data_IF_922662104189
#
_entry.id   IF_922662104189
#
_cell.length_a   1.000
_cell.length_b   1.000
_cell.length_c   1.000
_cell.angle_alpha   90.00
_cell.angle_beta   90.00
_cell.angle_gamma   90.00
#
_symmetry.space_group_name_H-M   'P 1'
#
loop_
_entity.id
_entity.type
_entity.pdbx_description
1 polymer ?
#
# COMPACT_ATOMS: atom_id res chain seq x y z
N UNK A 1 -11.29 10.58 -23.32
CA UNK A 1 -10.91 9.45 -22.88
C UNK A 1 -9.50 9.69 -22.90
N UNK A 2 -8.78 9.31 -22.18
CA UNK A 2 -7.44 9.59 -22.22
C UNK A 2 -6.33 8.10 -21.90
N UNK A 3 -5.52 7.53 -23.34
CA UNK A 3 -5.02 6.34 -22.71
C UNK A 3 -4.09 6.50 -21.33
N UNK A 4 -3.42 5.38 -20.89
CA UNK A 4 -2.68 5.15 -19.68
C UNK A 4 -1.83 3.93 -19.98
N UNK A 5 -0.70 4.01 -19.97
CA UNK A 5 0.30 2.36 -19.83
C UNK A 5 0.40 2.19 -18.70
N UNK A 6 0.51 1.30 -17.72
CA UNK A 6 0.74 0.73 -16.60
C UNK A 6 0.93 -0.82 -16.79
N UNK A 7 2.82 -0.93 -16.63
CA UNK A 7 3.62 -1.84 -17.05
C UNK A 7 4.62 -2.38 -16.41
N UNK A 8 4.99 -3.58 -15.59
CA UNK A 8 5.92 -4.12 -14.75
C UNK A 8 7.31 -4.01 -15.87
N UNK A 9 7.90 -3.39 -15.53
CA UNK A 9 9.45 -3.41 -16.31
C UNK A 9 10.83 -3.59 -14.83
N UNK A 10 12.26 -4.15 -15.66
CA UNK A 10 13.24 -4.09 -14.84
C UNK A 10 13.54 -2.33 -14.66
N UNK A 11 14.00 -2.31 -13.15
CA UNK A 11 15.19 -1.10 -13.63
C UNK A 11 16.55 -1.20 -13.46
N UNK A 12 17.50 -1.56 -14.06
CA UNK A 12 18.89 -1.89 -14.02
C UNK A 12 19.61 -0.74 -13.15
N UNK A 13 20.04 -0.99 -12.17
CA UNK A 13 21.18 0.08 -11.36
C UNK A 13 22.52 0.64 -11.93
N UNK A 14 22.84 1.42 -12.00
CA UNK A 14 23.63 1.85 -12.49
C UNK A 14 25.02 1.31 -11.79
N UNK A 15 25.23 1.13 -10.55
CA UNK A 15 26.51 0.37 -9.64
C UNK A 15 26.46 -1.42 -10.35
N UNK A 16 25.30 -1.64 -10.78
CA UNK A 16 25.00 -3.32 -11.01
C UNK A 16 23.34 -3.20 -10.49
N UNK A 17 23.22 -4.46 -10.79
CA UNK A 17 21.65 -5.31 -10.26
C UNK A 17 20.42 -4.63 -10.57
N UNK A 18 18.93 -5.41 -10.48
CA UNK A 18 18.18 -4.26 -11.23
C UNK A 18 16.86 -4.48 -9.88
N UNK A 19 16.29 -3.68 -10.04
CA UNK A 19 14.71 -3.83 -9.33
C UNK A 19 13.46 -3.94 -10.18
N UNK A 20 12.41 -4.32 -9.55
CA UNK A 20 11.01 -4.29 -10.40
C UNK A 20 10.51 -3.18 -10.77
N UNK A 21 9.28 -2.59 -11.47
CA UNK A 21 9.47 -1.10 -11.23
C UNK A 21 8.21 -1.37 -12.04
N UNK A 22 7.36 -0.24 -12.07
CA UNK A 22 6.08 -0.15 -12.69
C UNK A 22 5.89 1.59 -13.52
N UNK A 23 5.91 1.23 -14.68
CA UNK A 23 6.27 1.94 -15.50
C UNK A 23 4.99 2.82 -15.76
N UNK A 24 4.71 4.06 -15.31
CA UNK A 24 3.16 4.70 -15.58
C UNK A 24 3.48 5.62 -17.00
N UNK A 25 2.95 5.19 -18.42
CA UNK A 25 3.11 6.03 -19.44
C UNK A 25 1.78 7.01 -19.45
N UNK A 26 1.68 8.44 -19.38
CA UNK A 26 0.79 9.14 -19.74
C UNK A 26 1.07 10.78 -20.12
N UNK A 27 0.06 11.46 -20.49
CA UNK A 27 0.46 12.82 -20.79
C UNK A 27 -0.21 14.00 -19.82
N UNK A 28 0.16 14.17 -19.40
CA UNK A 28 -0.43 15.93 -18.65
C UNK A 28 -1.15 16.34 -19.77
N UNK A 29 -0.43 16.93 -20.55
CA UNK A 29 -1.28 18.09 -21.21
C UNK A 29 -2.49 17.47 -22.10
N UNK A 30 -2.85 16.20 -22.18
CA UNK A 30 -3.94 15.51 -22.90
C UNK A 30 -5.17 15.35 -21.83
N UNK A 31 -4.90 15.69 -20.52
CA UNK A 31 -5.54 15.44 -19.18
C UNK A 31 -5.24 14.35 -18.63
N UNK A 32 -4.09 13.63 -19.19
CA UNK A 32 -4.14 12.05 -18.54
C UNK A 32 -3.61 12.28 -17.01
N UNK A 33 -2.66 11.16 -16.53
CA UNK A 33 -2.31 11.79 -14.83
C UNK A 33 -1.22 12.68 -14.96
N UNK A 34 -0.50 13.40 -13.79
CA UNK A 34 0.79 14.06 -13.64
C UNK A 34 0.71 13.11 -12.20
N UNK A 35 2.85 12.93 -11.97
CA UNK A 35 3.16 12.56 -10.94
C UNK A 35 2.43 13.57 -9.91
N UNK A 36 2.14 12.99 -8.75
CA UNK A 36 1.42 14.13 -7.68
C UNK A 36 2.56 13.82 -6.51
N UNK A 37 2.14 15.30 -5.91
CA UNK A 37 3.42 15.25 -4.13
C UNK A 37 4.91 15.46 -5.49
N UNK A 38 5.19 16.33 -6.44
CA UNK A 38 6.36 16.85 -6.91
C UNK A 38 7.29 17.50 -5.82
N UNK A 39 8.25 17.68 -4.76
CA UNK A 39 9.12 17.52 -4.43
C UNK A 39 10.48 18.11 -4.78
N UNK A 40 10.85 17.85 -5.72
CA UNK A 40 11.95 18.43 -6.72
C UNK A 40 12.07 18.32 -7.86
N UNK A 41 12.48 19.12 -8.70
CA UNK A 41 11.85 19.08 -10.18
C UNK A 41 11.13 19.71 -11.00
N UNK A 42 10.62 18.96 -12.09
CA UNK A 42 9.03 19.68 -12.36
C UNK A 42 8.83 19.06 -13.21
N UNK A 43 7.10 18.39 -13.12
CA UNK A 43 6.28 17.41 -13.79
C UNK A 43 6.62 17.46 -15.80
N UNK A 44 6.43 18.93 -15.98
CA UNK A 44 6.48 19.52 -17.05
C UNK A 44 8.02 19.02 -18.09
N UNK A 45 8.71 18.59 -17.37
CA UNK A 45 10.40 18.46 -17.85
C UNK A 45 9.97 16.67 -17.93
N UNK A 46 9.08 15.80 -17.41
CA UNK A 46 9.10 14.82 -18.44
C UNK A 46 8.61 14.74 -19.96
N UNK A 47 8.68 15.86 -20.58
CA UNK A 47 8.43 15.96 -22.41
C UNK A 47 9.96 16.04 -22.64
N UNK A 48 11.70 16.17 -21.72
CA UNK A 48 12.75 16.17 -22.20
C UNK A 48 12.70 14.57 -22.86
N UNK A 49 13.34 14.40 -23.83
CA UNK A 49 14.18 13.22 -24.01
C UNK A 49 14.52 12.48 -22.70
N UNK A 50 13.99 10.88 -22.45
CA UNK A 50 14.44 10.46 -21.34
C UNK A 50 14.15 10.32 -20.01
N UNK A 51 13.29 11.91 -19.99
CA UNK A 51 12.95 12.29 -18.60
C UNK A 51 12.07 10.80 -17.93
N UNK A 52 12.22 10.80 -16.69
CA UNK A 52 11.34 10.14 -15.76
C UNK A 52 11.04 10.67 -14.46
N UNK A 53 10.10 10.51 -13.98
CA UNK A 53 9.77 10.89 -12.51
C UNK A 53 9.84 9.92 -11.51
N UNK A 54 10.45 9.86 -10.55
CA UNK A 54 10.61 8.65 -9.72
C UNK A 54 10.17 8.89 -8.36
N UNK A 55 9.96 8.24 -7.17
CA UNK A 55 9.38 8.48 -5.82
C UNK A 55 10.71 8.84 -4.85
N UNK A 56 11.01 9.64 -3.94
CA UNK A 56 12.35 9.94 -3.55
C UNK A 56 12.60 8.87 -2.35
N UNK A 57 11.33 8.49 -2.00
CA UNK A 57 11.58 7.22 -0.97
C UNK A 57 12.41 5.74 -1.47
N UNK A 58 12.43 5.72 -2.75
CA UNK A 58 12.65 4.61 -3.71
C UNK A 58 14.09 5.05 -3.88
N UNK A 59 14.89 5.89 -3.85
CA UNK A 59 15.94 6.44 -4.13
C UNK A 59 17.25 5.36 -4.13
N UNK A 60 17.20 4.52 -2.86
CA UNK A 60 18.26 3.85 -2.59
C UNK A 60 17.67 1.93 -3.45
N UNK A 61 16.74 1.58 -3.72
CA UNK A 61 16.26 0.89 -4.37
C UNK A 61 16.72 0.70 -5.91
N UNK A 62 16.50 2.12 -5.88
CA UNK A 62 16.90 2.36 -7.85
C UNK A 62 19.09 2.18 -7.70
N UNK A 63 19.13 2.66 -6.84
CA UNK A 63 20.60 2.84 -6.36
C UNK A 63 21.04 4.17 -6.99
N UNK A 64 20.24 4.88 -7.09
CA UNK A 64 20.63 6.74 -7.86
C UNK A 64 20.75 7.48 -6.62
N UNK A 65 20.98 8.71 -6.67
CA UNK A 65 21.52 9.52 -6.04
C UNK A 65 20.17 10.89 -5.59
N UNK A 66 19.11 10.87 -6.26
CA UNK A 66 18.60 11.72 -6.67
C UNK A 66 18.31 12.30 -7.92
N UNK A 67 18.05 13.78 -7.87
CA UNK A 67 17.28 14.61 -9.57
C UNK A 67 18.74 14.08 -10.53
N UNK A 68 18.42 14.17 -11.79
CA UNK A 68 19.87 14.62 -12.77
C UNK A 68 20.28 13.50 -12.75
N UNK A 69 19.89 11.91 -11.87
CA UNK A 69 20.62 10.80 -12.08
C UNK A 69 20.17 10.13 -13.19
N UNK A 70 20.99 8.73 -14.00
CA UNK A 70 20.67 8.44 -14.74
C UNK A 70 20.32 6.99 -14.34
N UNK A 71 19.50 5.74 -15.34
CA UNK A 71 19.73 4.46 -15.01
C UNK A 71 18.96 3.96 -16.20
N UNK A 72 19.11 2.94 -16.19
CA UNK A 72 18.06 2.10 -17.28
C UNK A 72 16.91 1.27 -16.87
N UNK A 73 15.97 1.41 -17.95
CA UNK A 73 14.57 0.83 -18.27
C UNK A 73 14.36 -0.36 -19.19
N UNK A 74 14.37 -1.76 -18.81
CA UNK A 74 14.59 -2.47 -19.88
C UNK A 74 15.56 -2.20 -20.99
N UNK A 75 17.08 -1.89 -20.62
CA UNK A 75 17.64 -1.71 -21.37
C UNK A 75 17.77 -0.58 -22.36
N UNK A 76 17.00 0.64 -22.10
CA UNK A 76 16.87 2.19 -22.39
C UNK A 76 17.15 2.92 -21.48
N UNK A 77 18.23 4.28 -21.49
CA UNK A 77 18.67 5.20 -20.59
C UNK A 77 17.66 5.68 -20.76
N UNK A 78 17.29 6.25 -19.26
CA UNK A 78 16.53 7.38 -18.43
C UNK A 78 17.10 8.33 -18.10
N UNK A 79 16.75 9.25 -17.17
CA UNK A 79 17.26 10.35 -16.51
C UNK A 79 15.84 10.68 -15.30
N UNK A 80 16.47 10.52 -14.26
CA UNK A 80 15.19 11.12 -13.54
C UNK A 80 15.42 13.22 -13.91
N UNK A 81 14.15 13.72 -13.92
CA UNK A 81 13.96 14.67 -14.18
C UNK A 81 12.66 15.53 -13.24
N UNK A 82 12.70 14.66 -12.11
CA UNK A 82 11.65 14.83 -10.94
C UNK A 82 11.20 14.06 -10.23
N UNK A 83 11.33 14.12 -8.23
CA UNK A 83 11.14 13.36 -7.40
C UNK A 83 9.64 13.83 -6.72
N UNK A 84 8.90 12.64 -6.96
CA UNK A 84 7.77 12.56 -6.08
C UNK A 84 8.26 12.29 -4.81
N UNK A 85 7.01 12.66 -3.89
CA UNK A 85 7.23 11.71 -2.11
C UNK A 85 6.13 11.04 -2.17
N UNK A 86 6.13 10.03 -1.38
CA UNK A 86 4.95 8.75 -0.24
C UNK A 86 4.09 8.54 -1.91
N UNK A 87 4.49 8.14 -3.24
CA UNK A 87 3.78 7.72 -4.06
C UNK A 87 4.37 6.07 -3.94
N UNK A 88 3.61 5.33 -3.24
CA UNK A 88 4.30 4.17 -2.88
C UNK A 88 2.89 3.04 -3.10
N UNK A 89 3.26 1.84 -4.33
CA UNK A 89 2.70 0.60 -4.10
C UNK A 89 2.56 -0.50 -2.65
N UNK A 90 1.47 -0.81 -3.02
CA UNK A 90 1.05 -2.11 -2.00
C UNK A 90 2.18 -3.13 -1.64
N UNK A 91 3.11 -3.21 -3.06
CA UNK A 91 4.01 -4.39 -3.24
C UNK A 91 5.38 -4.26 -3.26
N UNK A 92 5.85 -2.68 -2.42
CA UNK A 92 7.16 -2.14 -2.63
C UNK A 92 7.74 -1.85 -4.21
N UNK A 93 6.63 -2.03 -5.27
CA UNK A 93 7.15 -1.60 -6.57
C UNK A 93 6.67 -0.66 -6.93
N UNK A 94 7.95 0.09 -6.68
CA UNK A 94 7.77 1.44 -7.25
C UNK A 94 7.74 2.04 -8.33
N UNK A 95 6.45 2.95 -8.72
CA UNK A 95 5.91 3.67 -9.78
C UNK A 95 7.23 4.90 -10.29
N UNK A 96 7.76 4.31 -11.83
CA UNK A 96 8.30 5.11 -12.61
C UNK A 96 6.96 6.01 -13.68
N UNK A 97 7.18 7.33 -13.74
CA UNK A 97 6.15 7.97 -14.35
C UNK A 97 6.85 8.76 -15.70
N UNK A 98 5.90 8.61 -17.10
CA UNK A 98 7.31 9.05 -18.16
C UNK A 98 5.83 9.45 -19.15
N UNK A 99 6.03 9.76 -20.80
CA UNK A 99 5.26 10.50 -21.47
C UNK A 99 4.88 9.32 -21.85
N UNK A 100 3.56 9.36 -22.49
CA UNK A 100 3.15 7.94 -23.23
C UNK A 100 3.50 7.21 -24.14
N UNK A 101 3.74 8.46 -25.03
CA UNK A 101 4.88 7.90 -26.34
C UNK A 101 5.86 7.75 -26.29
N UNK A 102 7.00 7.47 -24.73
CA UNK A 102 7.95 6.93 -24.69
C UNK A 102 7.43 5.62 -23.83
N UNK A 103 6.51 5.41 -23.14
CA UNK A 103 6.19 4.11 -22.54
C UNK A 103 6.05 2.64 -24.24
N UNK A 104 5.11 3.90 -24.83
CA UNK A 104 5.08 3.41 -26.30
C UNK A 104 6.48 2.70 -27.19
N UNK A 105 6.96 3.19 -26.77
CA UNK A 105 8.19 3.12 -27.82
C UNK A 105 9.25 2.03 -27.03
N UNK A 106 9.09 2.11 -25.80
CA UNK A 106 10.50 1.53 -24.64
C UNK A 106 9.45 -0.20 -24.73
N UNK A 107 8.28 -0.10 -24.93
CA UNK A 107 7.68 -1.42 -24.90
C UNK A 107 7.41 -1.87 -26.23
N UNK A 108 8.11 -1.07 -27.37
CA UNK A 108 7.65 -1.62 -28.51
C UNK A 108 6.30 -1.90 -29.29
N UNK A 109 5.09 -1.17 -28.18
CA UNK A 109 3.64 -0.85 -28.49
C UNK A 109 3.27 -0.15 -29.88
N UNK A 110 2.30 -0.47 -30.47
CA UNK A 110 1.60 0.29 -31.36
C UNK A 110 0.92 1.75 -30.64
N UNK A 111 1.18 2.56 -31.72
CA UNK A 111 0.96 4.34 -31.71
C UNK A 111 -0.66 4.46 -30.28
N UNK A 112 -1.53 3.02 -30.91
CA UNK A 112 -2.72 3.51 -30.40
C UNK A 112 -2.74 2.17 -28.56
N UNK A 113 -2.28 1.74 -28.64
CA UNK A 113 -1.80 0.96 -27.74
C UNK A 113 -2.49 1.74 -26.37
N UNK A 114 -2.81 1.05 -25.29
CA UNK A 114 -3.32 1.45 -24.18
C UNK A 114 -3.18 0.60 -23.16
N UNK A 115 -3.29 0.27 -21.88
CA UNK A 115 -3.32 -0.70 -20.65
C UNK A 115 -5.18 -0.30 -20.42
N UNK A 116 -5.39 0.92 -20.03
CA UNK A 116 -6.52 1.90 -19.71
C UNK A 116 -6.66 2.87 -19.99
N UNK A 117 -8.25 3.39 -20.14
CA UNK A 117 -8.57 4.72 -20.86
C UNK A 117 -9.11 5.03 -19.46
N UNK A 118 -8.40 6.17 -19.39
CA UNK A 118 -8.72 7.44 -18.10
C UNK A 118 -10.32 8.16 -18.74
N UNK A 119 -11.40 8.60 -18.09
CA UNK A 119 -12.74 9.05 -18.41
C UNK A 119 -12.83 9.99 -17.63
N UNK A 120 -12.73 11.11 -17.75
CA UNK A 120 -12.90 12.53 -17.15
C UNK A 120 -14.12 12.91 -17.41
N UNK A 121 -15.00 12.75 -16.27
CA UNK A 121 -16.56 13.64 -16.62
C UNK A 121 -16.48 14.99 -16.54
N UNK A 122 -17.31 15.64 -16.67
CA UNK A 122 -17.44 17.13 -16.99
C UNK A 122 -18.10 17.26 -15.22
N UNK A 123 -17.80 18.59 -14.55
CA UNK A 123 -18.37 18.76 -13.44
C UNK A 123 -20.44 18.70 -13.53
N UNK A 124 -20.78 17.72 -12.63
CA UNK A 124 -22.24 17.85 -12.70
C UNK A 124 -22.48 16.44 -13.18
N UNK A 125 -22.13 16.21 -14.23
CA UNK A 125 -22.32 14.27 -14.50
C UNK A 125 -22.58 13.36 -13.89
N UNK A 126 -23.34 12.60 -13.64
CA UNK A 126 -23.58 11.40 -13.22
C UNK A 126 -22.82 10.06 -13.29
N UNK A 127 -22.12 9.72 -12.92
CA UNK A 127 -21.44 8.65 -13.50
C UNK A 127 -21.76 7.55 -13.43
N UNK A 128 -22.67 7.04 -12.93
CA UNK A 128 -23.15 5.31 -13.18
C UNK A 128 -24.22 5.68 -14.67
N UNK A 129 -24.40 6.78 -14.78
CA UNK A 129 -25.56 6.96 -16.44
C UNK A 129 -24.59 6.87 -17.18
N UNK A 130 -23.62 7.57 -17.35
CA UNK A 130 -22.50 8.02 -18.16
C UNK A 130 -22.01 6.12 -18.18
N UNK A 131 -21.24 5.87 -17.45
CA UNK A 131 -20.85 4.40 -17.41
C UNK A 131 -21.55 3.56 -17.97
N UNK A 132 -22.52 3.25 -17.46
CA UNK A 132 -24.00 2.69 -18.55
C UNK A 132 -23.57 2.67 -20.00
N UNK A 133 -23.83 3.97 -20.42
CA UNK A 133 -24.05 4.73 -21.73
C UNK A 133 -22.58 4.07 -22.09
N UNK A 134 -21.28 3.77 -21.53
CA UNK A 134 -20.17 3.50 -22.40
C UNK A 134 -20.10 2.07 -22.38
N UNK A 135 -20.41 1.42 -21.33
CA UNK A 135 -20.76 -0.06 -21.40
C UNK A 135 -21.50 -0.41 -22.55
N UNK A 136 -22.46 0.23 -22.51
CA UNK A 136 -23.35 -0.16 -24.13
C UNK A 136 -22.67 0.08 -25.56
N UNK A 137 -21.86 0.95 -25.28
CA UNK A 137 -20.76 1.42 -26.53
C UNK A 137 -19.49 0.66 -26.95
N UNK A 138 -18.90 -0.15 -26.01
CA UNK A 138 -17.90 -0.66 -26.27
C UNK A 138 -18.44 -1.85 -25.23
N UNK A 139 -18.97 -2.82 -26.15
CA UNK A 139 -19.32 -4.13 -25.34
C UNK A 139 -18.00 -4.87 -25.00
N UNK A 140 -16.69 -4.89 -25.80
CA UNK A 140 -15.44 -5.50 -25.56
C UNK A 140 -14.42 -5.20 -24.33
N UNK A 141 -14.83 -3.80 -23.56
CA UNK A 141 -14.22 -3.65 -22.77
C UNK A 141 -15.17 -3.34 -21.54
N UNK A 142 -14.28 -3.30 -20.28
CA UNK A 142 -14.82 -2.95 -19.18
C UNK A 142 -14.24 -1.50 -18.67
N UNK A 143 -16.28 -1.00 -18.15
CA UNK A 143 -16.13 0.11 -17.76
C UNK A 143 -16.07 0.33 -16.61
N UNK A 144 -15.23 0.75 -15.39
CA UNK A 144 -15.10 0.69 -14.14
C UNK A 144 -15.24 2.27 -13.84
N UNK A 145 -15.96 2.48 -12.88
CA UNK A 145 -16.10 3.89 -11.88
C UNK A 145 -14.73 3.47 -10.96
N UNK A 146 -14.36 4.69 -10.70
CA UNK A 146 -13.16 4.65 -9.53
C UNK A 146 -13.31 4.06 -8.44
N UNK A 147 -14.53 4.20 -7.95
CA UNK A 147 -14.93 3.44 -6.79
C UNK A 147 -15.00 1.78 -6.60
N UNK A 148 -15.51 1.31 -7.67
CA UNK A 148 -15.35 -0.22 -8.59
C UNK A 148 -14.25 -0.68 -8.55
N UNK A 149 -13.33 -0.05 -9.39
CA UNK A 149 -11.65 0.16 -9.38
C UNK A 149 -11.15 -0.46 -8.51
N UNK A 150 -11.16 1.03 -7.32
CA UNK A 150 -10.79 0.44 -6.05
C UNK A 150 -11.33 -0.83 -5.68
N UNK A 151 -12.71 -0.72 -5.21
CA UNK A 151 -12.85 -2.14 -4.81
C UNK A 151 -12.40 -3.15 -4.89
N UNK A 152 -12.17 -3.46 -6.28
CA UNK A 152 -12.06 -4.89 -7.37
C UNK A 152 -10.28 -4.97 -6.95
N UNK A 153 -9.91 -3.97 -6.54
CA UNK A 153 -8.38 -3.60 -6.49
C UNK A 153 -7.71 -4.35 -5.01
N UNK A 154 -8.41 -3.87 -4.01
CA UNK A 154 -8.44 -4.11 -2.57
C UNK A 154 -9.19 -5.68 -2.74
N UNK A 155 -10.09 -5.92 -3.20
CA UNK A 155 -10.30 -7.75 -3.13
C UNK A 155 -9.53 -8.65 -4.26
N UNK A 156 -9.08 -7.99 -5.16
CA UNK A 156 -8.25 -8.74 -5.45
C UNK A 156 -7.00 -9.02 -4.76
N UNK A 157 -6.48 -7.92 -4.29
CA UNK A 157 -5.12 -8.42 -3.38
C UNK A 157 -5.27 -9.21 -1.92
N UNK A 158 -6.40 -8.99 -1.28
CA UNK A 158 -6.94 -9.90 -0.15
C UNK A 158 -7.46 -10.83 -0.39
N UNK A 159 -8.22 -11.63 -1.09
CA UNK A 159 -8.74 -12.88 -1.66
C UNK A 159 -8.52 -13.97 -2.87
N UNK A 160 -7.33 -12.30 -4.01
CA UNK A 160 -7.36 -13.54 -5.12
C UNK A 160 -5.87 -14.00 -5.10
N UNK A 161 -4.67 -13.01 -4.25
CA UNK A 161 -2.87 -13.41 -4.42
C UNK A 161 -2.93 -14.19 -3.29
N UNK A 162 -3.66 -14.28 -2.60
CA UNK A 162 -3.14 -14.96 -1.02
C UNK A 162 -2.59 -14.49 -0.18
N UNK A 163 -1.84 -13.28 -0.42
CA UNK A 163 -1.73 -11.89 0.41
C UNK A 163 -2.69 -11.91 2.21
N UNK A 164 -3.78 -11.37 1.31
CA UNK A 164 -4.89 -11.34 2.32
C UNK A 164 -5.16 -12.47 3.27
N UNK A 165 -4.68 -13.51 2.86
CA UNK A 165 -5.17 -14.80 3.84
C UNK A 165 -3.93 -14.80 4.56
N UNK A 166 -2.89 -14.78 3.93
CA UNK A 166 -1.72 -14.59 4.95
C UNK A 166 -1.70 -13.82 6.06
N UNK A 167 -2.21 -12.52 5.64
CA UNK A 167 -2.42 -10.89 6.73
C UNK A 167 -3.27 -11.31 7.68
N UNK A 168 -4.19 -12.09 7.43
CA UNK A 168 -5.83 -12.44 8.12
C UNK A 168 -5.16 -13.96 9.31
N UNK A 169 -4.93 -14.56 8.30
CA UNK A 169 -4.17 -16.18 9.16
C UNK A 169 -3.29 -15.61 10.35
N UNK A 170 -2.50 -14.74 9.66
CA UNK A 170 -1.11 -14.28 10.91
C UNK A 170 -1.65 -13.47 11.70
N UNK A 171 -2.80 -12.37 11.72
CA UNK A 171 -3.73 -11.41 12.27
C UNK A 171 -4.50 -12.60 13.53
N UNK A 172 -5.31 -14.19 12.92
CA UNK A 172 -5.81 -14.84 14.02
C UNK A 172 -5.13 -15.77 14.58
N UNK A 173 -3.86 -15.91 14.12
CA UNK A 173 -2.88 -16.61 15.33
C UNK A 173 -2.44 -16.22 15.98
N UNK A 174 -1.96 -14.65 15.77
CA UNK A 174 -1.47 -13.90 16.69
C UNK A 174 -2.67 -13.70 18.12
N UNK A 175 -3.32 -12.86 17.88
CA UNK A 175 -4.82 -13.47 18.27
C UNK A 175 -5.26 -14.45 19.38
N UNK A 176 -4.98 -15.79 18.68
CA UNK A 176 -4.97 -16.93 19.08
C UNK A 176 -3.99 -17.53 20.62
N UNK A 177 -2.83 -17.34 20.20
CA UNK A 177 -1.71 -17.57 20.56
C UNK A 177 -1.50 -16.24 22.08
N UNK A 178 -2.07 -15.36 21.61
CA UNK A 178 -1.79 -13.89 22.61
C UNK A 178 -3.08 -14.21 23.62
N UNK A 179 -4.21 -14.79 23.42
CA UNK A 179 -5.12 -14.87 24.13
C UNK A 179 -4.87 -15.96 25.53
N UNK A 180 -4.14 -17.73 24.65
CA UNK A 180 -3.67 -18.75 25.65
C UNK A 180 -2.96 -18.13 26.27
N UNK A 181 -1.21 -17.30 26.00
CA UNK A 181 -0.83 -16.85 26.74
C UNK A 181 -0.78 -15.92 27.90
N UNK A 182 -1.79 -14.91 27.61
CA UNK A 182 -2.76 -13.93 28.82
C UNK A 182 -3.80 -14.96 29.73
N UNK A 183 -3.77 -15.85 29.21
CA UNK A 183 -5.05 -16.30 29.76
C UNK A 183 -4.13 -17.97 30.50
N UNK A 184 -2.78 -18.31 29.98
CA UNK A 184 -2.62 -18.93 31.37
C UNK A 184 -1.91 -18.26 32.04
N UNK A 185 -0.91 -17.01 31.95
CA UNK A 185 -0.19 -16.30 32.63
C UNK A 185 -1.64 -16.11 33.98
N UNK A 186 -2.74 -15.55 33.79
CA UNK A 186 -3.92 -15.08 34.65
C UNK A 186 -3.92 -16.44 35.75
N UNK A 187 -4.35 -17.26 34.60
CA UNK A 187 -4.15 -18.71 35.66
C UNK A 187 -3.29 -19.29 36.59
N UNK A 188 -1.67 -19.28 35.92
CA UNK A 188 -0.80 -19.17 37.06
C UNK A 188 -0.97 -18.14 38.51
N UNK A 189 -1.03 -16.82 37.92
CA UNK A 189 -1.19 -15.57 38.68
C UNK A 189 -2.09 -16.25 39.71
N UNK A 190 -3.35 -16.75 39.03
CA UNK A 190 -4.42 -16.50 40.19
C UNK A 190 -4.59 -17.98 41.15
N UNK A 191 -3.48 -19.17 40.69
CA UNK A 191 -2.88 -20.30 41.66
C UNK A 191 -2.25 -19.76 42.53
N UNK A 192 -1.23 -18.55 42.48
CA UNK A 192 0.05 -18.97 42.90
C UNK A 192 -0.56 -18.09 44.52
N UNK A 193 -1.62 -17.19 43.81
CA UNK A 193 -2.07 -16.42 45.25
C UNK A 193 -3.32 -17.15 46.01
N UNK A 194 -3.81 -18.29 45.66
CA UNK A 194 -4.74 -18.72 45.94
C UNK A 194 -4.90 -19.12 47.29
N UNK A 195 -3.93 -19.27 48.31
CA UNK A 195 -3.66 -19.41 49.99
C UNK A 195 -3.92 -17.91 50.26
N UNK A 196 -4.03 -16.90 49.44
CA UNK A 196 -4.19 -15.73 50.16
C UNK A 196 -5.70 -15.35 50.08
N UNK A 197 -6.06 -15.47 48.95
CA UNK A 197 -7.61 -15.73 48.34
C UNK A 197 -7.85 -16.08 49.36
N UNK A 198 -7.65 -17.62 49.71
CA UNK A 198 -8.25 -18.68 50.87
C UNK A 198 -8.19 -17.60 52.17
N UNK A 199 -7.35 -16.99 52.68
CA UNK A 199 -7.32 -16.44 54.19
C UNK A 199 -8.07 -15.47 53.56
N UNK A 200 -8.40 -14.24 52.69
CA UNK A 200 -9.14 -13.28 52.31
C UNK A 200 -11.17 -13.82 52.81
N UNK A 201 -11.07 -15.28 52.09
CA UNK A 201 -12.65 -15.37 52.42
C UNK A 201 -12.95 -16.16 53.76
N UNK A 202 -11.64 -16.38 54.13
CA UNK A 202 -12.15 -16.85 56.05
C UNK A 202 -11.96 -15.28 57.06
N UNK A 203 -11.59 -14.39 56.46
CA UNK A 203 -11.89 -13.28 56.97
C UNK A 203 -12.70 -12.66 56.55
N UNK A 204 -13.69 -13.18 55.42
CA UNK A 204 -15.31 -12.49 55.18
C UNK A 204 -15.46 -11.57 54.06
N UNK A 205 -14.11 -11.88 52.91
CA UNK A 205 -14.44 -11.34 52.15
C UNK A 205 -15.61 -12.32 50.80
N UNK A 206 -16.40 -11.34 50.18
CA UNK A 206 -17.34 -12.36 49.00
C UNK A 206 -16.50 -12.64 47.98
N UNK A 207 -16.97 -13.50 47.36
CA UNK A 207 -16.64 -14.38 45.97
C UNK A 207 -16.04 -13.62 44.45
N UNK A 208 -17.71 -12.20 45.16
CA UNK A 208 -17.48 -10.99 43.82
C UNK A 208 -16.15 -10.01 44.15
N UNK A 209 -15.78 -10.02 45.17
CA UNK A 209 -14.98 -8.93 45.39
C UNK A 209 -12.91 -9.57 44.49
N UNK A 210 -13.02 -11.31 44.95
CA UNK A 210 -11.86 -12.34 44.42
C UNK A 210 -11.82 -11.49 42.74
N UNK A 211 -12.91 -11.79 42.17
CA UNK A 211 -13.78 -12.17 41.11
C UNK A 211 -12.85 -10.44 40.16
N UNK A 212 -13.27 -9.37 41.24
CA UNK A 212 -13.20 -7.94 40.43
C UNK A 212 -11.71 -7.56 40.79
N UNK A 213 -11.01 -7.78 41.76
CA UNK A 213 -8.93 -8.10 41.65
C UNK A 213 -9.23 -8.65 40.60
N UNK A 214 -8.94 -9.97 40.61
CA UNK A 214 -8.87 -10.57 39.11
C UNK A 214 -8.83 -9.92 38.37
N UNK A 215 -10.18 -9.60 37.61
CA UNK A 215 -10.65 -8.78 36.32
C UNK A 215 -10.13 -7.44 36.55
N UNK A 216 -9.85 -6.68 37.34
CA UNK A 216 -8.87 -5.23 37.54
C UNK A 216 -7.11 -5.88 37.00
N UNK A 217 -6.58 -7.14 37.80
CA UNK A 217 -5.18 -7.22 37.34
C UNK A 217 -5.07 -7.41 35.98
N UNK A 218 -6.33 -8.57 35.52
CA UNK A 218 -6.49 -8.87 34.05
C UNK A 218 -6.70 -7.86 32.85
N UNK A 219 -7.14 -6.38 33.19
CA UNK A 219 -7.83 -5.28 32.46
C UNK A 219 -6.47 -4.43 32.48
N UNK A 220 -5.86 -4.67 33.79
CA UNK A 220 -4.53 -3.62 34.18
C UNK A 220 -3.54 -4.16 32.89
N UNK A 221 -3.26 -5.42 33.14
CA UNK A 221 -2.10 -6.32 31.78
C UNK A 221 -2.34 -5.96 30.61
N UNK A 222 -3.79 -6.32 30.28
CA UNK A 222 -4.29 -6.19 29.47
C UNK A 222 -3.72 -4.37 28.45
N UNK A 223 -3.96 -3.52 29.31
CA UNK A 223 -4.05 -2.37 29.10
C UNK A 223 -2.61 -1.96 28.71
N UNK A 224 -1.70 -2.25 30.02
CA UNK A 224 -0.28 -2.26 29.82
C UNK A 224 0.07 -2.97 28.53
N UNK A 225 -0.26 -4.24 28.34
CA UNK A 225 0.16 -4.55 27.00
C UNK A 225 -0.28 -4.47 25.50
N UNK A 226 -1.04 -3.54 25.65
CA UNK A 226 -2.20 -3.07 24.55
C UNK A 226 -0.82 -1.66 24.32
N UNK A 227 -0.78 -0.94 24.94
CA UNK A 227 0.11 0.31 25.27
C UNK A 227 1.58 -0.14 24.42
N UNK A 228 2.17 -1.31 25.35
CA UNK A 228 3.41 -1.38 24.55
C UNK A 228 3.44 -2.07 23.72
N UNK A 229 2.56 -2.68 23.29
CA UNK A 229 2.57 -3.16 21.64
C UNK A 229 2.16 -2.08 20.83
N UNK A 230 1.02 -1.00 21.34
CA UNK A 230 1.16 -0.12 19.96
C UNK A 230 2.16 1.00 19.96
N UNK A 231 3.12 1.41 21.07
CA UNK A 231 4.45 1.79 20.87
C UNK A 231 5.23 0.99 19.66
N UNK A 232 5.23 -0.23 19.81
CA UNK A 232 6.43 -0.82 18.87
C UNK A 232 5.88 -1.10 17.31
N UNK A 233 4.26 -1.17 17.37
CA UNK A 233 3.91 -1.23 16.16
C UNK A 233 3.96 0.34 15.40
N UNK A 234 4.09 1.51 16.21
CA UNK A 234 4.15 2.37 16.00
C UNK A 234 5.50 2.92 15.40
N UNK A 235 6.41 2.13 16.25
CA UNK A 235 7.67 3.08 16.04
C UNK A 235 8.38 2.07 15.10
N UNK A 236 8.04 1.15 14.50
CA UNK A 236 7.74 0.07 12.90
C UNK A 236 7.48 0.89 11.94
N UNK A 237 6.42 1.85 12.10
CA UNK A 237 5.57 2.36 10.50
C UNK A 237 6.18 3.80 10.87
N UNK A 238 6.82 4.24 11.76
CA UNK A 238 7.83 6.00 11.85
C UNK A 238 9.25 5.87 11.56
N UNK A 239 10.12 4.44 11.19
CA UNK A 239 11.44 4.30 11.51
C UNK A 239 11.59 2.80 10.75
#
# INVERSE_FOLDING_TARGET
MVPLIAQFSKWDKPQGGSHLCVVVGTDAADGGLSPWNVVEGNAASLTLPNAVAVDDTYLKNFGIKGLGSTAEIDGQRVRVTALTHGIRSFTTTPYVFMTLNRARQMFGMKSDAATFFLVQLQPGADADQVQAALQKKLPDVEVLTKAELKRRSIEHWLFGTGAGVALIGGALLGILVGTVIVGQTLYSSAKDHLNEFATLRALGSTSGYIRKVILTQAGLSAVIGYVLGMIIAMTIIFY
#
